data_IF_469647505157
#
_entry.id   IF_469647505157
#
_cell.length_a   1.000
_cell.length_b   1.000
_cell.length_c   1.000
_cell.angle_alpha   90.00
_cell.angle_beta   90.00
_cell.angle_gamma   90.00
#
_symmetry.space_group_name_H-M   'P 1'
#
loop_
_entity.id
_entity.type
_entity.pdbx_description
1 polymer ?
#
# COMPACT_ATOMS: atom_id res chain seq x y z
N UNK A 1 -3.86 64.19 -49.32
CA UNK A 1 -2.67 62.73 -49.50
C UNK A 1 -2.87 62.02 -48.61
N UNK A 2 -3.99 61.08 -47.62
CA UNK A 2 -3.90 60.80 -46.14
C UNK A 2 -3.42 59.11 -46.59
N UNK A 3 -2.48 58.75 -46.03
CA UNK A 3 -1.83 57.39 -46.39
C UNK A 3 -2.07 56.50 -44.98
N UNK A 4 -2.92 55.61 -45.19
CA UNK A 4 -3.66 54.72 -44.12
C UNK A 4 -2.91 53.60 -43.82
N UNK A 5 -2.54 53.48 -42.32
CA UNK A 5 -1.90 52.34 -42.22
C UNK A 5 -2.88 51.33 -41.87
N UNK A 6 -2.61 49.78 -42.99
CA UNK A 6 -2.86 48.82 -42.29
C UNK A 6 -1.52 47.99 -41.82
N UNK A 7 -1.60 47.69 -41.10
CA UNK A 7 -1.26 46.93 -39.69
C UNK A 7 -2.20 45.54 -39.94
N UNK A 8 -1.02 44.69 -40.53
CA UNK A 8 -1.94 43.16 -40.65
C UNK A 8 -2.48 42.17 -39.22
N UNK A 9 -3.76 42.54 -38.96
CA UNK A 9 -4.10 41.70 -37.96
C UNK A 9 -4.19 39.88 -37.95
N UNK A 10 -3.47 39.69 -38.64
CA UNK A 10 -2.96 37.95 -39.29
C UNK A 10 -1.59 37.36 -38.59
N UNK A 11 -0.61 37.90 -37.82
CA UNK A 11 0.61 38.35 -36.88
C UNK A 11 -0.44 37.50 -35.65
N UNK A 12 -1.10 38.62 -35.02
CA UNK A 12 -1.75 38.27 -33.66
C UNK A 12 -2.48 37.01 -33.35
N UNK A 13 -3.16 36.21 -34.41
CA UNK A 13 -4.00 35.31 -34.27
C UNK A 13 -2.94 34.12 -34.23
N UNK A 14 -1.70 34.09 -34.50
CA UNK A 14 -0.83 33.10 -34.60
C UNK A 14 0.02 32.78 -33.54
N UNK A 15 0.57 33.68 -33.03
CA UNK A 15 1.18 34.01 -31.89
C UNK A 15 0.25 33.17 -30.45
N UNK A 16 -0.75 33.53 -30.30
CA UNK A 16 -2.05 33.47 -29.47
C UNK A 16 -2.62 32.10 -29.75
N UNK A 17 -2.30 31.70 -31.00
CA UNK A 17 -2.87 29.64 -31.02
C UNK A 17 -1.53 28.87 -31.06
N UNK A 18 -0.23 29.23 -30.90
CA UNK A 18 0.49 28.84 -30.52
C UNK A 18 1.32 28.42 -29.20
N UNK A 19 0.74 30.10 -28.29
CA UNK A 19 0.51 29.69 -26.83
C UNK A 19 -0.47 29.05 -26.26
N UNK A 20 -1.59 28.92 -26.69
CA UNK A 20 -2.96 27.85 -26.53
C UNK A 20 -2.06 26.21 -26.59
N UNK A 21 -1.27 26.08 -27.84
CA UNK A 21 -0.70 24.43 -27.82
C UNK A 21 0.24 24.05 -27.00
N UNK A 22 1.21 25.19 -26.59
CA UNK A 22 2.17 24.86 -25.51
C UNK A 22 1.47 24.73 -23.79
N UNK A 23 0.20 25.51 -23.66
CA UNK A 23 -0.15 25.34 -22.05
C UNK A 23 -0.64 24.20 -22.35
N UNK A 24 -1.70 23.32 -23.83
CA UNK A 24 -2.25 22.19 -23.36
C UNK A 24 -1.61 21.17 -23.23
N UNK A 25 0.01 20.79 -23.92
CA UNK A 25 0.73 19.93 -23.77
C UNK A 25 1.02 19.65 -22.22
N UNK A 26 1.39 20.67 -21.30
CA UNK A 26 1.53 20.32 -19.91
C UNK A 26 0.49 20.07 -19.01
N UNK A 27 -0.63 19.66 -19.58
CA UNK A 27 -2.08 18.79 -18.97
C UNK A 27 -2.08 17.54 -18.36
N UNK A 28 -1.05 16.97 -19.03
CA UNK A 28 -0.35 15.64 -19.01
C UNK A 28 0.80 15.17 -19.16
N UNK A 29 1.66 15.49 -18.08
CA UNK A 29 3.05 15.47 -17.87
C UNK A 29 2.61 13.67 -17.17
N UNK A 30 3.30 12.65 -17.63
CA UNK A 30 3.21 11.09 -16.65
C UNK A 30 3.84 11.15 -15.72
N UNK A 31 2.99 10.84 -14.29
CA UNK A 31 4.41 11.08 -12.95
C UNK A 31 5.70 10.96 -12.88
N UNK A 32 6.08 9.91 -13.57
CA UNK A 32 7.42 9.51 -14.11
C UNK A 32 8.42 10.32 -14.62
N UNK A 33 7.96 11.42 -15.74
CA UNK A 33 8.86 12.14 -15.60
C UNK A 33 8.60 13.08 -14.81
N UNK A 34 7.35 13.80 -14.35
CA UNK A 34 7.75 14.63 -13.28
C UNK A 34 8.43 14.43 -11.74
N UNK A 35 8.25 13.40 -11.56
CA UNK A 35 9.09 12.80 -10.32
C UNK A 35 10.90 13.17 -10.82
N UNK A 36 11.07 12.23 -11.73
CA UNK A 36 12.14 12.65 -12.31
C UNK A 36 13.37 13.74 -11.93
N UNK A 37 12.34 14.66 -12.59
CA UNK A 37 12.60 15.95 -12.85
C UNK A 37 12.55 16.92 -11.70
N UNK A 38 11.86 16.51 -10.96
CA UNK A 38 11.77 16.90 -9.38
C UNK A 38 13.04 16.43 -8.27
N UNK A 39 13.55 15.16 -9.08
CA UNK A 39 14.62 14.63 -8.24
C UNK A 39 14.47 13.87 -6.88
N UNK A 40 13.56 13.84 -6.43
CA UNK A 40 12.85 12.93 -5.30
C UNK A 40 11.24 12.36 -5.43
N UNK A 41 11.37 11.04 -5.52
CA UNK A 41 10.39 10.23 -4.75
C UNK A 41 9.51 9.88 -3.88
N UNK A 42 8.50 10.50 -3.74
CA UNK A 42 6.94 10.58 -2.39
C UNK A 42 6.56 9.26 -2.55
N UNK A 43 7.27 8.10 -1.06
CA UNK A 43 5.78 7.01 -1.48
C UNK A 43 5.61 6.86 0.17
N UNK A 44 3.75 6.91 0.15
CA UNK A 44 3.19 6.85 0.85
C UNK A 44 3.37 5.21 1.55
N UNK A 45 3.78 4.81 3.00
CA UNK A 45 4.03 3.74 3.43
C UNK A 45 3.28 3.56 5.24
N UNK A 46 3.13 2.58 5.42
CA UNK A 46 2.87 1.95 6.79
C UNK A 46 3.97 2.10 7.47
N UNK A 47 3.69 2.54 8.87
CA UNK A 47 4.54 3.28 10.15
C UNK A 47 3.86 2.70 11.25
N UNK A 48 3.20 1.68 11.22
CA UNK A 48 2.47 1.52 12.20
C UNK A 48 2.17 -0.20 12.11
N UNK A 49 2.71 -0.85 11.35
CA UNK A 49 2.56 -2.69 10.55
C UNK A 49 3.97 -3.05 10.96
N UNK A 50 4.36 -3.68 11.80
CA UNK A 50 6.26 -4.20 11.69
C UNK A 50 5.22 -5.87 10.83
N UNK A 51 6.34 -6.51 10.29
CA UNK A 51 7.61 -6.10 9.74
C UNK A 51 7.25 -4.93 8.32
N UNK A 52 6.42 -4.83 7.62
CA UNK A 52 6.36 -4.34 6.94
C UNK A 52 6.32 -2.49 6.42
N UNK A 53 6.21 -2.17 7.61
CA UNK A 53 6.02 -0.62 7.28
C UNK A 53 5.95 -0.52 8.88
N UNK A 54 7.03 -0.10 9.48
CA UNK A 54 7.11 0.51 10.67
C UNK A 54 8.06 1.40 11.48
N UNK A 55 7.93 2.04 12.76
CA UNK A 55 8.78 3.37 12.87
C UNK A 55 9.74 3.06 14.22
N UNK A 56 10.56 2.82 14.44
CA UNK A 56 12.23 2.89 15.27
C UNK A 56 11.76 4.00 16.02
N UNK A 57 12.27 3.61 17.56
CA UNK A 57 12.77 4.73 18.03
C UNK A 57 13.33 5.99 17.98
N UNK A 58 14.32 6.16 16.96
CA UNK A 58 14.73 6.98 16.27
C UNK A 58 13.70 8.04 15.36
N UNK A 59 12.78 7.25 15.01
CA UNK A 59 11.95 8.29 14.08
C UNK A 59 11.98 7.58 12.68
N UNK A 60 12.45 6.79 12.37
CA UNK A 60 12.82 6.37 10.90
C UNK A 60 12.13 5.21 10.62
N UNK A 61 11.88 5.23 9.41
CA UNK A 61 10.03 4.46 9.06
C UNK A 61 11.13 3.29 8.75
N UNK A 62 11.19 1.84 8.77
CA UNK A 62 11.93 0.89 8.14
C UNK A 62 10.64 -0.43 7.54
N UNK A 63 11.56 -1.45 7.34
CA UNK A 63 10.43 -2.49 6.79
C UNK A 63 10.05 -2.91 5.43
N UNK A 64 9.77 -4.55 5.47
CA UNK A 64 9.75 -4.34 3.93
C UNK A 64 9.33 -3.69 2.67
N UNK A 65 8.14 -2.59 3.19
CA UNK A 65 7.85 -1.60 1.60
C UNK A 65 8.85 -0.20 2.01
N UNK A 66 9.20 -0.18 2.74
CA UNK A 66 10.22 0.88 2.92
C UNK A 66 11.76 0.38 2.20
N UNK A 67 11.72 -0.67 2.39
CA UNK A 67 13.16 -1.21 1.57
C UNK A 67 12.46 -1.17 0.17
N UNK A 68 11.02 -2.09 -0.60
CA UNK A 68 10.48 -1.66 -1.46
C UNK A 68 10.75 -0.04 -2.15
N UNK A 69 10.22 1.15 -2.05
CA UNK A 69 10.27 2.23 -1.75
C UNK A 69 11.76 2.68 -2.48
N UNK A 70 12.65 1.84 -1.64
CA UNK A 70 14.29 2.69 -1.50
C UNK A 70 14.89 2.18 -2.98
N UNK A 71 14.45 0.82 -3.52
CA UNK A 71 14.57 -0.43 -4.46
C UNK A 71 13.84 0.74 -5.63
N UNK A 72 12.64 1.10 -5.82
CA UNK A 72 11.69 2.26 -6.60
C UNK A 72 13.12 3.24 -7.02
N UNK A 73 13.00 4.07 -5.73
CA UNK A 73 13.85 5.88 -6.01
C UNK A 73 15.23 5.10 -6.52
N UNK A 74 15.90 4.21 -5.76
CA UNK A 74 17.50 3.99 -6.60
C UNK A 74 17.38 3.76 -7.73
N UNK A 75 16.18 2.91 -8.13
CA UNK A 75 15.92 2.12 -10.06
C UNK A 75 15.62 3.73 -10.71
N UNK A 76 15.14 4.86 -10.07
CA UNK A 76 14.86 6.55 -10.68
C UNK A 76 15.80 7.27 -11.01
N UNK A 77 17.00 6.42 -10.28
CA UNK A 77 18.33 7.78 -9.32
C UNK A 77 17.52 8.65 -9.20
N UNK A 78 16.72 8.98 -8.10
CA UNK A 78 16.12 9.96 -7.36
C UNK A 78 16.21 9.48 -5.79
N UNK A 79 15.93 11.01 -5.51
CA UNK A 79 15.61 10.65 -3.77
C UNK A 79 14.51 10.03 -2.95
N UNK A 80 14.04 9.36 -2.23
CA UNK A 80 13.22 9.08 -1.27
C UNK A 80 12.94 9.90 -0.38
N UNK A 81 11.64 9.91 -0.56
CA UNK A 81 10.67 10.89 0.95
C UNK A 81 10.14 9.61 1.10
N UNK A 82 9.80 9.37 2.22
CA UNK A 82 8.77 8.62 3.14
C UNK A 82 7.83 9.50 3.92
N UNK A 83 6.29 9.29 3.49
CA UNK A 83 5.01 9.36 4.40
C UNK A 83 4.70 8.67 4.77
N UNK A 84 4.46 8.69 6.02
CA UNK A 84 3.52 7.70 7.01
C UNK A 84 1.91 7.44 6.73
N UNK A 85 1.35 6.56 6.39
CA UNK A 85 -0.08 6.73 5.70
C UNK A 85 -0.79 5.51 6.80
N UNK A 86 -2.08 5.81 6.97
CA UNK A 86 -3.26 4.93 7.62
C UNK A 86 -4.21 4.19 6.03
N UNK A 87 -4.87 3.34 6.57
CA UNK A 87 -5.55 2.74 5.47
C UNK A 87 -7.10 3.87 4.74
N UNK A 88 -7.32 4.41 5.99
CA UNK A 88 -8.45 5.41 5.60
C UNK A 88 -7.60 6.83 4.92
N UNK A 89 -6.51 7.11 4.97
CA UNK A 89 -5.65 8.49 4.44
C UNK A 89 -4.90 8.57 3.05
N UNK A 90 -4.75 7.04 2.95
CA UNK A 90 -2.98 6.71 1.68
C UNK A 90 -4.24 7.21 0.25
N UNK A 91 -5.06 6.62 0.15
CA UNK A 91 -6.09 6.97 -1.50
C UNK A 91 -5.59 8.90 -1.49
N UNK A 92 -6.47 9.03 -0.59
CA UNK A 92 -6.69 10.69 -0.92
C UNK A 92 -5.46 11.83 -0.84
N UNK A 93 -4.37 11.58 0.15
CA UNK A 93 -3.29 11.38 -0.39
C UNK A 93 -2.51 11.94 -1.60
N UNK A 94 -2.60 10.64 -2.07
CA UNK A 94 -2.31 10.27 -3.78
C UNK A 94 -2.87 10.74 -4.63
N UNK A 95 -4.66 10.97 -4.63
CA UNK A 95 -5.18 11.78 -5.06
C UNK A 95 -5.04 13.37 -5.20
N UNK A 96 -4.35 13.83 -3.83
CA UNK A 96 -4.04 14.98 -3.61
C UNK A 96 -2.39 15.37 -3.99
N UNK A 97 -1.81 14.42 -4.81
CA UNK A 97 -0.36 14.70 -5.09
C UNK A 97 0.31 15.38 -3.55
N UNK A 98 -0.01 14.50 -2.77
CA UNK A 98 0.52 14.43 -1.56
C UNK A 98 2.01 13.37 -1.36
N UNK A 99 1.36 11.87 -2.24
CA UNK A 99 2.72 10.84 -2.41
C UNK A 99 2.22 10.90 -3.97
N UNK A 100 3.50 10.16 -4.55
CA UNK A 100 3.21 9.80 -5.75
C UNK A 100 3.14 8.48 -5.85
N UNK A 101 3.19 7.75 -5.12
CA UNK A 101 3.13 6.29 -4.75
C UNK A 101 2.57 5.68 -3.63
N UNK A 102 1.56 4.63 -4.06
CA UNK A 102 1.02 4.12 -2.26
C UNK A 102 2.12 2.61 -2.72
N UNK A 103 2.87 2.31 -0.96
CA UNK A 103 3.20 0.97 -1.40
C UNK A 103 3.14 0.97 0.63
N UNK A 104 2.05 0.48 0.84
CA UNK A 104 1.45 0.53 2.10
C UNK A 104 -0.16 -0.67 2.43
N UNK A 105 0.56 -2.14 2.05
CA UNK A 105 -0.07 -3.12 2.50
C UNK A 105 -1.70 -3.06 1.76
N UNK A 106 -1.76 -2.94 0.46
CA UNK A 106 -2.95 -2.19 0.47
C UNK A 106 -3.76 -3.42 -0.59
N UNK A 107 -5.11 -3.78 -0.51
CA UNK A 107 -5.18 -4.69 -1.15
C UNK A 107 -6.24 -3.97 -2.31
N UNK A 108 -6.19 -4.73 -3.45
CA UNK A 108 -6.76 -4.55 -5.10
C UNK A 108 -8.23 -4.84 -4.89
N UNK A 109 -8.91 -3.87 -4.77
CA UNK A 109 -10.62 -3.98 -4.52
C UNK A 109 -11.40 -3.29 -5.62
N UNK A 110 -12.33 -3.79 -5.76
CA UNK A 110 -13.19 -2.83 -7.20
C UNK A 110 -13.57 -1.08 -7.16
N UNK A 111 -13.68 -1.18 -5.68
CA UNK A 111 -14.29 0.18 -4.87
C UNK A 111 -12.35 0.92 -5.01
N UNK A 112 -11.23 0.45 -4.74
CA UNK A 112 -10.49 1.00 -4.46
C UNK A 112 -9.68 1.56 -6.26
N UNK A 113 -10.16 0.79 -7.21
CA UNK A 113 -9.79 1.01 -8.33
C UNK A 113 -10.84 2.17 -9.27
N UNK A 114 -11.95 2.69 -8.67
CA UNK A 114 -12.68 3.19 -9.12
C UNK A 114 -11.94 4.82 -8.88
N UNK A 115 -11.02 5.12 -7.56
CA UNK A 115 -10.02 6.16 -7.41
C UNK A 115 -8.59 6.39 -8.12
N UNK A 116 -7.72 4.98 -8.15
CA UNK A 116 -6.46 4.84 -8.37
C UNK A 116 -6.37 3.65 -9.48
N UNK A 117 -5.32 4.22 -10.11
CA UNK A 117 -4.82 2.54 -10.98
C UNK A 117 -3.85 1.73 -9.92
N UNK A 118 -3.89 0.97 -9.71
CA UNK A 118 -3.36 -0.86 -9.43
C UNK A 118 -2.56 -1.40 -10.24
N UNK A 119 -1.01 -1.31 -9.72
CA UNK A 119 -0.27 -1.88 -10.82
C UNK A 119 0.00 -3.61 -10.11
N UNK A 120 0.40 -3.98 -11.58
CA UNK A 120 0.78 -5.69 -11.56
C UNK A 120 1.94 -6.05 -12.42
N UNK A 121 2.69 -6.95 -11.83
CA UNK A 121 1.64 -7.81 -10.58
C UNK A 121 1.88 -7.25 -9.21
N UNK A 122 1.03 -8.19 -8.24
CA UNK A 122 1.36 -8.14 -6.88
C UNK A 122 2.42 -8.04 -6.30
N UNK A 123 2.71 -7.65 -5.35
CA UNK A 123 3.95 -7.49 -4.59
C UNK A 123 3.71 -8.08 -3.24
N UNK A 124 2.35 -8.40 -2.75
CA UNK A 124 2.52 -9.26 -1.42
C UNK A 124 1.11 -9.82 -1.81
N UNK A 125 0.60 -11.04 -0.73
CA UNK A 125 -0.67 -11.34 -0.38
C UNK A 125 -0.56 -12.01 1.53
N UNK A 126 -1.83 -11.28 1.92
CA UNK A 126 -2.17 -11.53 3.32
C UNK A 126 -3.68 -11.76 3.20
N UNK A 127 -3.71 -12.66 4.30
CA UNK A 127 -5.19 -13.17 4.79
C UNK A 127 -5.63 -12.02 6.19
N UNK A 128 -6.77 -12.19 6.87
CA UNK A 128 -7.08 -11.37 8.16
C UNK A 128 -7.22 -12.81 9.00
N UNK A 129 -7.47 -12.46 10.22
CA UNK A 129 -6.98 -13.05 11.28
C UNK A 129 -7.70 -12.57 12.64
N UNK A 130 -7.72 -13.41 13.45
CA UNK A 130 -7.81 -13.01 14.64
C UNK A 130 -7.18 -12.71 15.77
N UNK A 131 -6.59 -11.72 16.56
CA UNK A 131 -5.70 -11.86 17.69
C UNK A 131 -7.12 -12.13 18.78
N UNK A 132 -6.28 -13.20 19.24
CA UNK A 132 -6.73 -13.13 20.68
C UNK A 132 -6.42 -13.66 22.46
N UNK A 133 -6.42 -13.11 23.65
CA UNK A 133 -5.98 -14.12 24.47
C UNK A 133 -5.61 -15.70 24.61
N UNK A 134 -4.69 -15.82 25.03
CA UNK A 134 -4.88 -17.43 24.88
C UNK A 134 -5.98 -18.15 25.67
N UNK A 135 -6.38 -17.55 26.84
CA UNK A 135 -7.20 -17.86 27.94
C UNK A 135 -8.53 -18.29 27.38
N UNK A 136 -8.61 -17.33 26.35
CA UNK A 136 -9.86 -17.33 25.33
C UNK A 136 -10.35 -18.84 24.60
N UNK A 137 -9.21 -19.65 24.46
CA UNK A 137 -8.93 -21.17 24.14
C UNK A 137 -10.09 -21.13 22.70
N UNK A 138 -9.98 -20.22 22.17
CA UNK A 138 -10.47 -20.10 20.82
C UNK A 138 -10.20 -21.13 19.40
N UNK A 139 -11.30 -21.94 19.06
CA UNK A 139 -10.61 -23.08 18.30
C UNK A 139 -11.39 -22.99 17.00
N UNK A 140 -12.68 -21.94 17.09
CA UNK A 140 -13.45 -21.54 15.70
C UNK A 140 -13.67 -20.23 15.34
N UNK A 141 -14.19 -19.80 14.03
CA UNK A 141 -14.93 -18.48 13.82
C UNK A 141 -16.15 -18.33 14.57
N UNK A 142 -16.84 -19.63 14.23
CA UNK A 142 -18.45 -19.52 14.86
C UNK A 142 -18.29 -18.75 16.57
N UNK A 143 -17.29 -19.05 17.45
CA UNK A 143 -17.39 -19.03 19.05
C UNK A 143 -17.18 -16.89 19.24
N UNK A 144 -16.63 -16.46 17.58
CA UNK A 144 -16.88 -14.84 18.22
C UNK A 144 -18.43 -14.46 17.96
N UNK A 145 -19.42 -15.16 17.43
CA UNK A 145 -20.63 -14.50 17.12
C UNK A 145 -21.15 -13.73 18.05
N UNK A 146 -21.27 -11.93 18.05
CA UNK A 146 -21.93 -11.11 18.62
C UNK A 146 -21.04 -10.88 19.75
N UNK A 147 -19.92 -11.17 19.55
CA UNK A 147 -18.50 -10.89 20.45
C UNK A 147 -17.74 -9.51 19.40
N UNK A 148 -17.49 -8.35 20.50
CA UNK A 148 -16.78 -6.98 19.77
C UNK A 148 -15.12 -7.23 19.86
N UNK A 149 -15.14 -7.11 18.42
CA UNK A 149 -13.68 -7.46 18.06
C UNK A 149 -13.15 -6.36 17.94
N UNK A 150 -11.62 -5.72 18.13
CA UNK A 150 -11.09 -4.25 17.58
C UNK A 150 -10.40 -4.49 16.00
N UNK A 151 -11.20 -3.35 15.31
CA UNK A 151 -10.64 -3.86 14.03
C UNK A 151 -9.81 -2.44 13.39
N UNK A 152 -9.45 -2.30 12.16
CA UNK A 152 -8.90 -1.15 11.75
C UNK A 152 -9.84 -0.07 10.34
N UNK A 153 -9.91 0.64 10.91
CA UNK A 153 -10.59 1.80 9.76
C UNK A 153 -10.39 1.51 8.08
N UNK A 154 -11.63 1.66 7.54
CA UNK A 154 -11.09 1.26 5.96
C UNK A 154 -10.40 -0.35 5.93
N UNK A 155 -10.52 -0.94 6.60
CA UNK A 155 -10.04 -2.42 6.35
C UNK A 155 -11.11 -3.41 5.56
N UNK A 156 -10.93 -4.14 4.25
CA UNK A 156 -12.44 -4.47 3.63
C UNK A 156 -12.46 -5.89 4.39
N UNK A 157 -11.78 -6.31 5.48
CA UNK A 157 -12.03 -7.60 6.44
C UNK A 157 -13.05 -6.70 7.28
N UNK A 158 -13.73 -6.38 7.85
CA UNK A 158 -14.38 -5.49 8.68
C UNK A 158 -15.81 -5.92 8.11
N UNK A 159 -16.06 -5.57 6.97
CA UNK A 159 -17.56 -5.99 6.62
C UNK A 159 -17.80 -7.80 6.45
N UNK A 160 -16.77 -8.61 5.88
CA UNK A 160 -16.63 -9.31 5.56
C UNK A 160 -16.67 -10.53 7.07
N UNK A 161 -15.98 -10.10 7.69
CA UNK A 161 -16.06 -10.59 9.55
C UNK A 161 -17.70 -10.40 9.99
N UNK A 162 -18.06 -9.20 9.80
CA UNK A 162 -19.51 -8.93 10.35
C UNK A 162 -20.41 -9.55 9.54
N UNK A 163 -20.16 -9.91 8.40
CA UNK A 163 -21.29 -11.01 7.21
C UNK A 163 -20.94 -12.05 7.51
N UNK A 164 -20.10 -12.82 7.37
CA UNK A 164 -19.73 -13.79 7.55
C UNK A 164 -20.19 -14.73 8.91
N UNK A 165 -19.28 -13.77 10.05
CA UNK A 165 -19.22 -14.77 11.30
C UNK A 165 -19.98 -13.69 12.59
N UNK A 166 -20.83 -12.27 11.38
CA UNK A 166 -21.51 -11.92 12.93
C UNK A 166 -21.06 -11.35 14.30
N UNK A 167 -19.99 -10.90 13.61
CA UNK A 167 -18.84 -10.24 14.92
C UNK A 167 -18.91 -8.45 14.98
N UNK A 168 -18.91 -8.00 16.23
CA UNK A 168 -19.06 -6.36 16.21
C UNK A 168 -17.78 -6.13 15.68
N UNK A 169 -17.31 -5.01 15.20
CA UNK A 169 -16.12 -4.72 14.62
C UNK A 169 -16.58 -2.87 15.17
N UNK A 170 -15.34 -2.42 16.19
CA UNK A 170 -15.29 -1.19 16.96
C UNK A 170 -13.40 -1.09 15.97
N UNK A 171 -13.49 -0.05 14.97
CA UNK A 171 -12.70 0.07 14.17
C UNK A 171 -11.92 1.64 14.58
N UNK A 172 -10.42 1.39 14.49
CA UNK A 172 -9.46 2.55 14.68
C UNK A 172 -8.67 2.84 14.13
N UNK A 173 -7.99 3.99 14.28
CA UNK A 173 -7.84 4.69 12.90
C UNK A 173 -6.21 4.10 12.51
N UNK A 174 -5.83 3.16 13.62
CA UNK A 174 -4.45 2.65 12.95
C UNK A 174 -4.07 1.70 14.40
N UNK A 175 -3.68 1.11 14.04
CA UNK A 175 -2.95 -0.87 15.17
C UNK A 175 -2.88 0.03 16.75
N UNK A 176 -2.66 0.75 17.04
CA UNK A 176 -1.49 1.27 18.44
C UNK A 176 -2.66 1.47 19.36
N UNK A 177 -3.92 2.42 18.41
CA UNK A 177 -4.81 2.22 19.10
C UNK A 177 -5.83 1.25 19.32
N UNK A 178 -5.86 0.10 18.02
CA UNK A 178 -6.86 -1.23 18.31
C UNK A 178 -5.81 -1.68 18.99
N UNK A 179 -5.01 -2.35 19.42
CA UNK A 179 -3.80 -2.56 20.39
C UNK A 179 -4.53 -2.09 21.62
N UNK A 180 -4.07 -0.80 22.43
CA UNK A 180 -4.64 -0.52 23.25
C UNK A 180 -6.04 -0.87 23.59
N UNK A 181 -6.59 -0.63 22.87
CA UNK A 181 -8.02 -0.88 23.07
C UNK A 181 -7.98 -2.68 23.27
N UNK A 182 -7.69 -3.15 22.78
CA UNK A 182 -7.99 -4.93 23.40
C UNK A 182 -7.23 -5.04 24.72
N UNK A 183 -5.76 -4.72 25.10
CA UNK A 183 -5.68 -4.36 26.15
C UNK A 183 -6.36 -4.19 27.39
N UNK A 184 -7.07 -2.94 27.01
CA UNK A 184 -8.04 -2.36 27.99
C UNK A 184 -9.45 -3.21 28.45
N UNK A 185 -9.61 -4.44 27.40
CA UNK A 185 -10.85 -5.03 27.26
C UNK A 185 -11.88 -4.65 26.52
N UNK A 186 -11.66 -3.45 25.82
CA UNK A 186 -12.60 -2.51 24.94
C UNK A 186 -13.45 -3.64 23.81
N UNK A 187 -12.37 -5.04 23.21
CA UNK A 187 -13.25 -5.95 22.49
C UNK A 187 -12.13 -7.25 23.31
N UNK A 188 -12.36 -8.31 22.13
CA UNK A 188 -12.25 -9.61 23.28
C UNK A 188 -11.22 -10.03 22.09
N UNK A 189 -11.25 -9.60 21.20
CA UNK A 189 -9.57 -9.79 20.06
C UNK A 189 -9.54 -8.61 19.20
N UNK A 190 -8.56 -8.70 18.29
CA UNK A 190 -8.07 -7.74 17.50
C UNK A 190 -7.93 -8.39 16.18
N UNK A 191 -8.99 -7.83 14.99
CA UNK A 191 -9.51 -8.62 13.70
C UNK A 191 -8.40 -7.59 12.69
N UNK A 192 -7.36 -8.55 12.02
CA UNK A 192 -6.58 -7.42 11.62
C UNK A 192 -6.04 -8.81 10.22
N UNK A 193 -5.03 -7.78 9.19
CA UNK A 193 -3.96 -9.07 8.67
C UNK A 193 -3.51 -9.86 9.22
N UNK A 194 -3.10 -11.22 8.96
CA UNK A 194 -2.14 -12.35 9.52
C UNK A 194 -1.15 -11.89 10.29
N UNK A 195 -0.43 -11.38 8.92
CA UNK A 195 0.80 -10.61 8.75
C UNK A 195 1.06 -9.70 9.75
N UNK A 196 0.19 -8.44 9.82
CA UNK A 196 0.47 -7.65 10.59
C UNK A 196 0.21 -8.45 12.42
N UNK A 197 -0.85 -9.35 12.87
CA UNK A 197 -0.65 -10.18 13.86
C UNK A 197 0.28 -10.92 14.25
N UNK A 198 0.98 -11.82 13.59
CA UNK A 198 2.07 -12.18 13.58
C UNK A 198 3.57 -11.14 14.12
N UNK A 199 3.40 -10.22 13.46
CA UNK A 199 4.66 -8.89 13.70
C UNK A 199 4.09 -8.69 15.26
N UNK A 200 2.80 -8.34 15.62
CA UNK A 200 3.10 -7.45 16.83
C UNK A 200 3.28 -8.99 18.03
N UNK A 201 2.81 -10.36 17.40
CA UNK A 201 2.96 -11.68 18.48
C UNK A 201 5.18 -11.95 18.71
N UNK A 202 5.69 -11.63 17.74
CA UNK A 202 6.76 -11.64 18.24
C UNK A 202 7.42 -10.46 18.81
N UNK A 203 6.82 -9.36 19.71
CA UNK A 203 6.98 -8.72 21.15
C UNK A 203 6.33 -9.12 22.17
N UNK A 204 7.37 -9.40 22.80
CA UNK A 204 7.27 -9.82 24.26
C UNK A 204 5.37 -9.69 24.92
N UNK A 205 5.18 -8.39 24.45
CA UNK A 205 4.17 -7.87 25.89
C UNK A 205 2.53 -8.38 24.87
N UNK A 206 3.38 -9.47 24.19
CA UNK A 206 1.58 -9.87 23.23
C UNK A 206 2.35 -11.76 23.50
N UNK A 207 3.04 -11.95 24.24
CA UNK A 207 3.11 -12.99 24.66
C UNK A 207 1.71 -14.30 25.14
N UNK A 208 0.77 -13.37 26.17
CA UNK A 208 -0.44 -14.17 26.67
C UNK A 208 -1.38 -14.40 24.96
N UNK A 209 -1.33 -13.73 24.34
CA UNK A 209 -1.76 -14.00 23.10
C UNK A 209 -1.90 -15.28 22.09
N UNK A 210 -2.91 -14.86 21.27
CA UNK A 210 -2.54 -16.40 20.03
C UNK A 210 -3.72 -15.85 19.06
N UNK A 211 -3.03 -16.36 17.41
CA UNK A 211 -3.93 -16.28 16.58
C UNK A 211 -4.26 -17.99 16.25
N UNK A 212 -5.37 -18.49 17.05
CA UNK A 212 -5.44 -20.07 16.62
C UNK A 212 -6.26 -20.21 15.67
N UNK A 213 -6.51 -19.51 14.80
CA UNK A 213 -7.66 -19.81 13.70
C UNK A 213 -6.84 -19.82 12.12
N UNK A 214 -7.70 -20.62 11.54
CA UNK A 214 -6.91 -20.34 9.87
C UNK A 214 -7.27 -18.81 9.42
N UNK A 215 -6.31 -18.45 8.55
CA UNK A 215 -6.66 -17.25 8.00
C UNK A 215 -7.57 -17.05 7.07
N UNK A 216 -8.66 -15.89 6.40
CA UNK A 216 -9.34 -15.97 5.84
C UNK A 216 -8.99 -15.03 4.65
N UNK A 217 -9.78 -15.23 3.19
CA UNK A 217 -9.75 -14.76 2.35
C UNK A 217 -8.16 -13.42 2.27
N UNK A 218 -7.12 -14.74 1.58
CA UNK A 218 -6.16 -14.11 0.87
C UNK A 218 -6.31 -13.25 0.12
N UNK A 219 -5.84 -11.86 0.09
CA UNK A 219 -6.10 -10.76 -1.20
C UNK A 219 -4.49 -10.47 -1.11
N UNK A 220 -4.53 -10.27 -2.64
CA UNK A 220 -3.56 -9.54 -2.57
C UNK A 220 -2.91 -7.87 -2.68
N UNK A 221 -1.57 -8.13 -2.18
CA UNK A 221 -1.24 -6.73 -2.20
C UNK A 221 -1.05 -5.61 -2.91
N UNK A 222 -0.84 -4.77 -3.86
CA UNK A 222 -0.79 -3.68 -5.31
C UNK A 222 -0.05 -2.76 -4.43
N UNK A 223 1.14 -2.33 -5.22
CA UNK A 223 1.29 -1.15 -5.66
C UNK A 223 0.46 0.13 -6.26
N UNK A 224 0.22 1.44 -5.86
CA UNK A 224 -1.11 2.22 -6.63
C UNK A 224 -0.31 3.60 -7.05
N UNK A 225 -1.04 4.27 -7.78
CA UNK A 225 -0.37 4.80 -8.77
C UNK A 225 -1.42 5.62 -8.93
N UNK A 226 -1.91 7.50 -8.95
CA UNK A 226 -3.08 8.24 -9.63
C UNK A 226 -3.72 7.64 -10.95
N UNK A 227 -4.73 7.45 -11.17
CA UNK A 227 -5.32 7.40 -12.28
C UNK A 227 -4.38 8.08 -13.76
N UNK A 228 -4.35 7.14 -15.02
CA UNK A 228 -4.29 8.12 -16.01
C UNK A 228 -2.51 8.29 -16.28
N UNK A 229 -1.42 7.33 -15.43
CA UNK A 229 -0.33 7.23 -15.33
C UNK A 229 0.50 5.79 -15.88
N UNK A 230 0.15 5.61 -17.46
CA UNK A 230 0.91 4.60 -17.47
C UNK A 230 2.08 3.92 -18.18
N UNK A 231 2.88 5.04 -18.43
CA UNK A 231 4.10 5.02 -18.25
C UNK A 231 4.56 4.74 -16.96
N UNK A 232 4.57 5.21 -15.48
CA UNK A 232 4.97 5.38 -13.97
C UNK A 232 4.29 3.85 -13.89
N UNK A 233 2.79 3.38 -13.81
CA UNK A 233 2.37 2.39 -13.65
C UNK A 233 3.37 1.02 -14.56
N UNK A 234 3.88 0.92 -15.84
CA UNK A 234 4.74 0.21 -16.46
C UNK A 234 5.83 0.08 -16.01
N UNK A 235 6.37 1.25 -15.31
CA UNK A 235 7.87 1.24 -14.60
C UNK A 235 7.57 0.40 -13.22
N UNK A 236 6.95 0.75 -12.91
CA UNK A 236 6.84 -0.04 -11.68
C UNK A 236 6.41 -1.66 -11.55
N UNK A 237 5.22 -2.05 -13.26
CA UNK A 237 5.35 -3.41 -12.89
C UNK A 237 6.67 -4.05 -13.23
N UNK A 238 7.56 -3.01 -14.06
CA UNK A 238 8.55 -4.11 -14.28
C UNK A 238 9.78 -4.40 -13.33
N UNK A 239 9.58 -3.29 -12.08
CA UNK A 239 10.23 -3.44 -10.92
C UNK A 239 9.45 -4.78 -10.47
N UNK A 240 8.45 -4.73 -9.88
CA UNK A 240 7.55 -5.98 -9.10
C UNK A 240 8.08 -7.36 -10.33
N UNK A 241 8.03 -7.67 -11.35
CA UNK A 241 8.63 -8.31 -11.91
C UNK A 241 9.56 -9.09 -11.80
N UNK A 242 10.65 -7.63 -11.56
CA UNK A 242 12.14 -8.35 -10.99
C UNK A 242 12.11 -8.84 -9.99
N UNK A 243 11.48 -8.06 -8.40
CA UNK A 243 11.28 -8.42 -7.53
C UNK A 243 11.00 -9.90 -6.99
N UNK A 244 9.95 -10.52 -8.03
CA UNK A 244 9.69 -11.72 -8.30
C UNK A 244 10.50 -12.45 -8.68
N UNK A 245 11.61 -12.22 -9.72
CA UNK A 245 12.32 -13.27 -10.40
C UNK A 245 13.43 -12.99 -9.69
N UNK A 246 13.88 -12.21 -8.74
CA UNK A 246 15.57 -12.29 -7.94
C UNK A 246 14.67 -12.46 -6.46
N UNK A 247 13.72 -12.85 -6.25
CA UNK A 247 13.78 -13.33 -4.45
C UNK A 247 13.65 -12.05 -4.03
N UNK A 248 13.38 -11.12 -4.18
CA UNK A 248 13.54 -9.87 -3.47
C UNK A 248 13.02 -9.93 -2.21
N UNK A 249 11.18 -10.14 -2.48
CA UNK A 249 10.38 -10.45 -1.13
C UNK A 249 11.13 -11.21 -0.12
N UNK A 250 11.14 -12.77 -0.74
CA UNK A 250 11.65 -13.53 0.49
C UNK A 250 13.38 -13.36 0.93
N UNK A 251 13.89 -12.40 0.24
CA UNK A 251 15.23 -11.89 1.05
C UNK A 251 14.62 -10.80 2.18
N UNK A 252 13.84 -9.98 1.86
CA UNK A 252 13.35 -9.14 2.64
C UNK A 252 12.62 -9.65 4.15
N UNK A 253 11.59 -10.91 4.19
CA UNK A 253 11.14 -11.84 4.88
C UNK A 253 12.08 -12.36 5.67
N UNK A 254 13.00 -12.84 5.33
CA UNK A 254 14.23 -13.15 5.71
C UNK A 254 15.38 -12.49 6.76
N UNK A 255 15.31 -11.02 6.09
CA UNK A 255 15.65 -9.60 6.85
C UNK A 255 14.76 -9.27 8.03
N UNK A 256 13.79 -9.62 8.03
CA UNK A 256 13.32 -9.11 8.76
C UNK A 256 12.60 -9.66 10.05
N UNK A 257 13.37 -11.56 9.65
CA UNK A 257 12.63 -12.35 10.24
C UNK A 257 11.50 -13.10 10.74
N UNK A 258 10.69 -13.04 9.22
CA UNK A 258 9.18 -13.48 9.57
C UNK A 258 9.29 -15.06 8.48
N UNK A 259 8.75 -15.86 8.45
CA UNK A 259 8.12 -16.80 7.52
C UNK A 259 8.18 -16.59 6.35
N UNK A 260 9.01 -16.97 5.05
CA UNK A 260 8.59 -17.10 3.70
C UNK A 260 6.74 -17.51 3.29
N UNK A 261 6.54 -16.56 2.92
CA UNK A 261 4.93 -16.45 2.15
C UNK A 261 5.20 -17.20 1.28
N UNK A 262 3.97 -18.25 0.86
CA UNK A 262 3.57 -19.13 0.13
C UNK A 262 3.30 -18.53 -1.00
N UNK A 263 2.63 -17.04 -1.16
CA UNK A 263 2.34 -15.91 -2.47
C UNK A 263 4.03 -15.50 -3.11
N UNK A 264 4.83 -15.14 -1.79
CA UNK A 264 6.19 -15.06 -2.67
C UNK A 264 7.33 -15.67 -2.90
N UNK A 265 7.20 -17.02 -2.56
CA UNK A 265 7.64 -18.74 -3.09
C UNK A 265 6.88 -19.01 -4.29
N UNK A 266 5.79 -19.01 -4.50
CA UNK A 266 5.07 -19.27 -5.35
C UNK A 266 5.18 -18.22 -7.00
N UNK A 267 5.35 -16.82 -6.53
CA UNK A 267 5.63 -15.59 -7.60
C UNK A 267 7.05 -15.81 -7.77
N UNK A 268 8.04 -16.03 -6.96
CA UNK A 268 9.54 -16.46 -7.23
C UNK A 268 9.85 -17.43 -8.22
N UNK A 269 9.18 -18.96 -8.17
CA UNK A 269 10.01 -20.26 -8.72
C UNK A 269 8.93 -19.85 -10.35
N UNK A 270 7.92 -19.13 -10.20
CA UNK A 270 7.31 -19.27 -11.63
C UNK A 270 7.94 -17.81 -12.52
N UNK A 271 8.27 -16.97 -11.81
CA UNK A 271 9.14 -16.19 -12.69
C UNK A 271 10.22 -16.42 -13.15
N UNK A 272 10.86 -17.68 -12.41
CA UNK A 272 12.59 -18.17 -12.61
C UNK A 272 12.36 -18.88 -13.55
N UNK A 273 11.13 -19.80 -13.27
CA UNK A 273 10.92 -20.89 -14.97
C UNK A 273 10.80 -20.13 -16.08
N UNK A 274 9.89 -19.19 -16.42
CA UNK A 274 9.64 -18.24 -17.32
C UNK A 274 10.99 -17.77 -17.73
N UNK A 275 11.93 -17.52 -17.46
CA UNK A 275 13.42 -17.09 -18.09
C UNK A 275 14.06 -18.27 -18.76
N UNK A 276 13.82 -19.46 -18.48
CA UNK A 276 14.80 -20.85 -19.12
C UNK A 276 14.04 -21.06 -20.62
N UNK A 277 13.04 -20.26 -21.11
CA UNK A 277 12.63 -20.61 -22.77
C UNK A 277 13.34 -19.03 -23.49
#
# INVERSE_FOLDING_TARGET
MRFGNHIPRLLAGLCFACVLALAAQRANADDLATIRQRGTLIVGVKADYPPFGFRLPSGEIVGIEPSLAADVAKSMGVKLELVPVIASNRIQLLEQNKIDLIIATMNDTRERRQAIDVVKPYYYAAGYNVMVPKSMHLTSWAELVGKTVCGIKDAYFNYEARMNFKVQVIAFAGSPEALTALKQGRCVGLLYDDTSIEGDMLQPEWSDYDMPLESQEVQPWALAVRHGQPEWAAFLSTLVKKWEKDGTIIELETKYHIKHSKFAEDAHEKASASSGD
#
